data_IF_500223296566
#
_entry.id   IF_500223296566
#
_cell.length_a   1.000
_cell.length_b   1.000
_cell.length_c   1.000
_cell.angle_alpha   90.00
_cell.angle_beta   90.00
_cell.angle_gamma   90.00
#
_symmetry.space_group_name_H-M   'P 1'
#
loop_
_entity.id
_entity.type
_entity.pdbx_description
1 polymer ?
#
# COMPACT_ATOMS: atom_id res chain seq x y z
N UNK A 1 -17.33 18.86 -5.37
CA UNK A 1 -17.08 17.44 -5.13
C UNK A 1 -16.79 17.68 -3.70
N UNK A 2 -17.18 16.59 -2.82
CA UNK A 2 -16.77 17.20 -1.00
C UNK A 2 -15.21 17.02 -1.04
N UNK A 3 -14.08 17.15 -0.02
CA UNK A 3 -12.91 17.10 0.17
C UNK A 3 -12.99 16.09 1.22
N UNK A 4 -12.10 15.02 1.92
CA UNK A 4 -12.61 14.21 2.43
C UNK A 4 -10.86 13.89 3.46
N UNK A 5 -11.13 13.88 4.88
CA UNK A 5 -10.05 13.76 5.82
C UNK A 5 -9.60 12.44 6.33
N UNK A 6 -8.77 11.70 5.87
CA UNK A 6 -8.79 10.13 6.34
C UNK A 6 -7.40 10.07 7.78
N UNK A 7 -7.52 9.50 8.56
CA UNK A 7 -6.84 9.06 9.91
C UNK A 7 -5.14 8.82 9.16
N UNK A 8 -5.35 7.94 8.33
CA UNK A 8 -4.31 7.47 7.52
C UNK A 8 -3.23 8.13 6.84
N UNK A 9 -4.01 9.35 6.12
CA UNK A 9 -2.91 10.26 5.53
C UNK A 9 -2.62 11.64 6.27
N UNK A 10 -2.96 11.43 7.71
CA UNK A 10 -2.46 12.77 8.43
C UNK A 10 -1.13 13.11 8.66
N UNK A 11 -0.01 12.51 8.25
CA UNK A 11 1.25 12.79 8.00
C UNK A 11 1.34 13.42 6.53
N UNK A 12 0.46 13.22 5.71
CA UNK A 12 0.08 14.10 4.13
C UNK A 12 -0.51 15.31 4.80
N UNK A 13 -1.50 15.57 5.28
CA UNK A 13 -1.73 16.79 5.76
C UNK A 13 -0.72 17.73 6.79
N UNK A 14 -0.02 17.41 7.26
CA UNK A 14 1.13 17.79 8.22
C UNK A 14 2.03 18.35 7.19
N UNK A 15 2.62 17.48 6.24
CA UNK A 15 3.82 18.00 4.89
C UNK A 15 2.32 18.81 4.04
N UNK A 16 1.79 18.88 3.96
CA UNK A 16 0.98 20.47 3.42
C UNK A 16 1.32 21.49 4.12
N UNK A 17 0.45 21.57 5.41
CA UNK A 17 0.74 22.60 6.51
C UNK A 17 2.18 23.20 6.64
N UNK A 18 3.30 22.12 6.35
CA UNK A 18 4.99 22.75 7.21
C UNK A 18 5.61 23.27 5.11
N UNK A 19 4.38 23.19 3.97
CA UNK A 19 5.10 23.92 2.44
C UNK A 19 4.55 25.45 2.65
N UNK A 20 5.68 26.15 2.31
CA UNK A 20 5.39 27.66 2.14
C UNK A 20 4.33 28.03 1.39
N UNK A 21 3.51 27.31 0.27
CA UNK A 21 2.38 27.22 0.13
C UNK A 21 1.28 26.31 0.40
N UNK A 22 0.35 26.21 1.47
CA UNK A 22 -0.38 24.99 1.41
C UNK A 22 -1.57 25.04 0.71
N UNK A 23 -2.03 24.11 0.48
CA UNK A 23 -2.72 24.18 -1.00
C UNK A 23 -3.81 22.95 -1.05
N UNK A 24 -5.04 23.14 -1.75
CA UNK A 24 -5.65 22.17 -1.72
C UNK A 24 -5.64 21.98 -3.26
N UNK A 25 -5.68 20.61 -3.64
CA UNK A 25 -4.90 20.05 -4.73
C UNK A 25 -6.95 19.54 -5.58
N UNK A 26 -7.08 19.69 -6.40
CA UNK A 26 -7.74 19.88 -7.47
C UNK A 26 -7.32 19.18 -8.66
N UNK A 27 -7.86 17.62 -8.91
CA UNK A 27 -7.75 16.79 -9.66
C UNK A 27 -8.89 16.83 -11.27
N UNK A 28 -7.86 17.19 -11.97
CA UNK A 28 -8.93 17.45 -12.97
C UNK A 28 -8.50 16.89 -14.68
N UNK A 29 -9.67 16.02 -14.82
CA UNK A 29 -9.93 14.95 -16.34
C UNK A 29 -10.29 15.60 -17.48
N UNK A 30 -9.69 15.78 -18.57
CA UNK A 30 -10.39 16.16 -19.82
C UNK A 30 -11.64 14.80 -20.32
N UNK A 31 -12.97 15.82 -20.19
CA UNK A 31 -14.24 15.13 -20.38
C UNK A 31 -14.09 15.51 -22.16
N UNK A 32 -14.40 14.31 -23.04
CA UNK A 32 -14.45 14.51 -24.60
C UNK A 32 -16.05 14.70 -24.42
N UNK A 33 -16.75 14.75 -23.98
CA UNK A 33 -18.20 15.29 -24.32
C UNK A 33 -18.74 16.34 -23.79
N UNK A 34 -17.26 17.20 -23.02
CA UNK A 34 -17.82 18.55 -22.15
C UNK A 34 -17.73 19.70 -23.83
N UNK A 35 -18.05 20.82 -23.55
CA UNK A 35 -17.97 22.00 -24.29
C UNK A 35 -16.77 22.62 -24.21
N UNK A 36 -16.33 23.03 -25.62
CA UNK A 36 -15.19 23.78 -25.46
C UNK A 36 -14.33 25.03 -24.69
N UNK A 37 -15.35 25.21 -24.18
CA UNK A 37 -15.06 26.29 -23.33
C UNK A 37 -14.63 25.84 -21.63
N UNK A 38 -15.31 24.64 -21.83
CA UNK A 38 -14.67 23.85 -20.05
C UNK A 38 -14.36 22.32 -20.41
N UNK A 39 -13.00 22.16 -21.25
CA UNK A 39 -13.04 20.68 -21.73
C UNK A 39 -12.68 19.97 -20.18
N UNK A 40 -12.55 20.23 -18.84
CA UNK A 40 -12.21 19.47 -18.09
C UNK A 40 -12.96 19.54 -17.27
N UNK A 41 -13.07 18.15 -16.45
CA UNK A 41 -13.90 17.72 -15.46
C UNK A 41 -12.93 17.66 -13.72
N UNK A 42 -13.38 17.95 -12.63
CA UNK A 42 -12.78 17.85 -11.54
C UNK A 42 -13.47 16.60 -11.06
N UNK A 43 -12.48 15.96 -10.97
CA UNK A 43 -12.97 14.16 -10.72
C UNK A 43 -12.23 14.52 -8.80
N UNK A 44 -11.65 14.53 -8.22
CA UNK A 44 -11.50 14.77 -6.75
C UNK A 44 -10.77 15.96 -6.66
N UNK A 45 -10.75 16.14 -5.32
CA UNK A 45 -10.38 17.07 -4.24
C UNK A 45 -9.52 16.90 -3.40
N UNK A 46 -8.25 16.79 -3.18
CA UNK A 46 -7.50 16.47 -1.92
C UNK A 46 -6.66 17.39 -1.39
N UNK A 47 -6.18 16.96 0.05
CA UNK A 47 -5.64 17.98 1.12
C UNK A 47 -4.13 17.36 0.82
N UNK A 48 -3.88 16.03 0.34
CA UNK A 48 -2.94 15.19 0.64
C UNK A 48 -1.92 15.38 -0.61
N UNK A 49 -0.57 15.83 -0.56
CA UNK A 49 0.17 16.42 -1.49
C UNK A 49 0.75 15.21 -2.24
N UNK A 50 0.70 14.16 -1.14
CA UNK A 50 1.26 12.76 -2.11
C UNK A 50 0.22 12.22 -3.04
N UNK A 51 -1.15 12.34 -2.63
CA UNK A 51 -2.17 11.33 -3.23
C UNK A 51 -2.44 12.64 -4.51
N UNK A 52 -2.61 13.89 -4.52
CA UNK A 52 -2.12 14.27 -5.56
C UNK A 52 -0.97 14.23 -6.72
N UNK A 53 -0.07 14.15 -6.34
CA UNK A 53 1.47 13.24 -7.20
C UNK A 53 1.24 12.10 -7.67
N UNK A 54 0.65 11.21 -6.95
CA UNK A 54 0.05 10.40 -7.83
C UNK A 54 -0.75 10.18 -9.29
N UNK A 55 -1.82 11.29 -9.06
CA UNK A 55 -2.67 11.57 -10.40
C UNK A 55 -1.50 12.22 -11.36
N UNK A 56 -0.40 12.98 -10.93
CA UNK A 56 0.18 13.81 -11.10
C UNK A 56 1.07 12.91 -12.13
N UNK A 57 1.74 11.87 -12.03
CA UNK A 57 2.36 10.84 -12.75
C UNK A 57 1.60 10.16 -14.05
N UNK A 58 0.36 10.06 -14.20
CA UNK A 58 -0.58 9.06 -15.22
C UNK A 58 -0.23 10.14 -16.15
N UNK A 59 0.32 11.61 -16.31
CA UNK A 59 -0.25 12.26 -17.55
C UNK A 59 -1.56 12.11 -18.07
N UNK A 60 -2.80 11.51 -17.91
CA UNK A 60 -4.27 11.84 -17.94
C UNK A 60 -5.05 12.39 -16.98
N UNK A 61 -4.82 13.22 -15.98
CA UNK A 61 -5.06 13.99 -14.88
C UNK A 61 -4.31 15.26 -15.13
N UNK A 62 -4.76 16.37 -15.14
CA UNK A 62 -3.82 17.55 -14.82
C UNK A 62 -4.01 17.57 -13.16
N UNK A 63 -3.71 18.76 -12.57
CA UNK A 63 -3.46 18.65 -11.00
C UNK A 63 -3.21 19.74 -10.59
N UNK A 64 -4.08 20.65 -10.23
CA UNK A 64 -4.54 21.99 -10.19
C UNK A 64 -4.27 22.56 -8.55
N UNK A 65 -3.36 23.17 -8.04
CA UNK A 65 -2.84 23.52 -6.55
C UNK A 65 -3.00 24.90 -6.06
N UNK A 66 -4.47 24.83 -5.71
CA UNK A 66 -5.04 26.45 -5.56
C UNK A 66 -5.08 26.62 -3.65
N UNK A 67 -4.32 27.79 -3.61
CA UNK A 67 -3.93 27.76 -2.03
C UNK A 67 -4.96 28.10 -0.91
N UNK A 68 -4.56 27.40 -0.21
CA UNK A 68 -5.44 26.94 0.99
C UNK A 68 -6.02 28.22 1.78
N UNK A 69 -7.29 28.37 1.74
CA UNK A 69 -8.20 29.28 2.40
C UNK A 69 -7.94 29.48 4.16
N UNK A 70 -7.76 29.90 5.05
CA UNK A 70 -7.36 30.14 6.59
C UNK A 70 -8.47 29.05 7.29
N UNK A 71 -9.40 29.24 7.00
CA UNK A 71 -10.62 28.20 7.41
C UNK A 71 -10.64 27.05 7.20
N UNK A 72 -9.67 26.29 6.02
CA UNK A 72 -9.53 24.96 5.91
C UNK A 72 -8.33 24.63 6.22
N UNK A 73 -7.54 25.79 6.61
CA UNK A 73 -6.09 25.21 7.19
C UNK A 73 -6.54 25.09 8.81
N UNK A 74 -7.19 25.75 9.42
CA UNK A 74 -8.00 25.77 11.07
C UNK A 74 -8.69 24.17 10.76
N UNK A 75 -9.17 23.96 10.00
CA UNK A 75 -10.01 22.77 9.95
C UNK A 75 -9.36 21.62 9.63
N UNK A 76 -8.05 21.52 8.97
CA UNK A 76 -7.19 20.39 8.89
C UNK A 76 -6.48 20.11 10.05
N UNK A 77 -6.03 21.08 10.51
CA UNK A 77 -5.16 21.29 11.98
C UNK A 77 -6.02 21.40 13.24
N UNK A 78 -7.16 21.46 13.29
CA UNK A 78 -7.71 20.74 14.12
C UNK A 78 -8.29 19.31 13.90
N UNK A 79 -8.20 18.96 12.87
CA UNK A 79 -8.53 17.44 12.49
C UNK A 79 -7.42 16.63 13.18
N UNK A 80 -5.91 16.56 12.30
CA UNK A 80 -4.98 16.09 12.51
C UNK A 80 -4.96 16.36 14.29
N UNK A 81 -5.02 17.49 14.95
CA UNK A 81 -4.35 17.47 16.47
C UNK A 81 -5.79 16.53 16.90
N UNK A 82 -6.69 16.15 16.79
CA UNK A 82 -7.96 15.16 17.38
C UNK A 82 -7.77 13.82 17.36
N UNK A 83 -6.96 13.51 15.73
CA UNK A 83 -7.61 12.20 14.91
C UNK A 83 -5.40 11.79 14.96
N UNK A 84 -4.66 12.52 14.96
CA UNK A 84 -2.93 11.90 14.59
C UNK A 84 -2.67 11.42 15.71
N UNK A 85 -2.68 10.11 15.89
CA UNK A 85 -1.82 9.24 16.67
C UNK A 85 0.00 9.14 15.93
N UNK A 86 0.78 9.39 16.44
CA UNK A 86 2.39 9.56 16.37
C UNK A 86 2.13 7.73 16.67
N UNK A 87 2.18 6.97 15.62
CA UNK A 87 2.48 5.57 15.71
C UNK A 87 4.01 5.25 15.64
N UNK A 88 4.79 5.04 16.88
CA UNK A 88 5.99 4.39 16.55
C UNK A 88 6.47 3.36 15.47
N UNK A 89 7.37 3.38 14.79
CA UNK A 89 7.49 2.81 14.00
C UNK A 89 8.62 1.39 14.47
N UNK A 90 7.76 0.21 14.50
CA UNK A 90 8.27 -0.76 15.00
C UNK A 90 8.82 -1.43 13.67
N UNK A 91 10.18 -1.85 13.46
CA UNK A 91 11.16 -1.93 12.81
C UNK A 91 10.46 -3.66 13.04
N UNK A 92 10.03 -4.71 12.35
CA UNK A 92 9.76 -5.65 12.61
C UNK A 92 11.12 -6.77 12.67
N UNK A 93 11.49 -7.02 13.68
CA UNK A 93 12.68 -8.39 13.14
C UNK A 93 12.08 -8.96 12.93
N UNK A 94 13.23 -10.09 12.12
CA UNK A 94 13.52 -11.11 11.24
C UNK A 94 13.28 -12.05 12.60
N UNK A 95 11.96 -13.31 12.75
CA UNK A 95 12.59 -14.25 13.51
C UNK A 95 13.65 -14.86 13.33
N UNK A 96 14.60 -15.48 13.89
CA UNK A 96 15.94 -16.43 13.44
C UNK A 96 15.06 -17.71 13.74
N UNK A 97 15.16 -18.12 12.32
CA UNK A 97 14.90 -19.51 12.12
C UNK A 97 15.18 -20.50 12.60
N UNK A 98 14.44 -21.10 13.86
CA UNK A 98 15.16 -22.68 14.35
C UNK A 98 15.15 -23.69 13.51
N UNK A 99 16.54 -24.14 13.36
CA UNK A 99 17.01 -25.15 12.68
C UNK A 99 16.48 -25.88 13.76
N UNK A 100 15.55 -26.80 13.00
CA UNK A 100 14.56 -28.32 13.39
C UNK A 100 16.24 -29.17 12.94
N UNK A 101 16.54 -29.39 14.49
CA UNK A 101 17.44 -31.20 14.15
C UNK A 101 16.91 -32.30 14.13
N UNK A 102 15.96 -32.17 12.81
CA UNK A 102 15.83 -33.48 12.33
C UNK A 102 16.48 -34.34 12.10
N UNK A 103 16.55 -35.80 13.59
CA UNK A 103 17.42 -36.66 13.24
C UNK A 103 16.41 -36.90 12.60
N UNK A 104 16.40 -37.61 11.00
CA UNK A 104 15.82 -38.18 9.75
C UNK A 104 16.27 -39.97 10.41
N UNK A 105 14.67 -40.67 10.79
CA UNK A 105 15.20 -41.90 11.17
C UNK A 105 15.56 -42.54 9.84
N UNK A 106 15.69 -42.32 8.58
CA UNK A 106 15.87 -42.58 7.48
C UNK A 106 17.30 -42.33 6.56
N UNK A 107 18.34 -43.09 6.00
CA UNK A 107 18.96 -43.00 6.08
C UNK A 107 19.02 -42.27 4.23
N UNK A 108 19.41 -41.08 3.77
CA UNK A 108 19.14 -40.06 2.65
C UNK A 108 20.25 -40.30 1.32
N UNK A 109 20.27 -40.10 0.59
CA UNK A 109 20.84 -40.72 -0.74
C UNK A 109 21.49 -38.95 -0.53
N UNK A 110 22.99 -39.25 -1.81
CA UNK A 110 23.77 -37.73 -1.83
C UNK A 110 22.35 -36.92 -2.56
N UNK A 111 21.59 -36.86 -2.29
CA UNK A 111 20.74 -36.19 -3.08
C UNK A 111 19.34 -35.35 -2.03
N UNK A 112 19.74 -36.26 -0.83
CA UNK A 112 18.97 -35.68 0.69
C UNK A 112 17.75 -36.38 0.34
N UNK A 113 17.44 -37.39 -0.58
CA UNK A 113 15.86 -37.52 -0.40
C UNK A 113 15.98 -39.03 0.76
N UNK A 114 14.94 -39.89 1.06
CA UNK A 114 14.65 -40.69 1.43
C UNK A 114 14.92 -42.32 0.91
N UNK A 115 15.92 -42.86 1.11
CA UNK A 115 16.15 -44.67 0.21
C UNK A 115 15.19 -45.02 0.52
N UNK A 116 14.12 -45.37 -0.40
CA UNK A 116 12.98 -46.34 -0.51
C UNK A 116 13.13 -47.70 -0.26
N UNK A 117 13.62 -48.72 1.08
CA UNK A 117 13.70 -49.78 0.97
C UNK A 117 12.90 -50.50 0.14
N UNK A 118 13.59 -51.26 -0.65
CA UNK A 118 12.65 -52.39 -1.61
C UNK A 118 12.38 -53.68 -1.05
N UNK A 119 11.06 -53.61 -0.92
CA UNK A 119 10.06 -54.69 -0.59
C UNK A 119 9.89 -55.85 -1.09
N UNK A 120 10.36 -57.12 -0.64
CA UNK A 120 10.36 -58.62 -1.74
C UNK A 120 8.91 -58.88 -1.82
N UNK A 121 8.34 -58.99 -2.74
CA UNK A 121 7.31 -59.32 -3.37
C UNK A 121 7.13 -60.64 -3.39
N UNK A 122 6.70 -61.96 -2.55
CA UNK A 122 5.97 -62.91 -2.38
C UNK A 122 5.05 -63.31 -3.40
N UNK A 123 4.87 -64.43 -4.02
CA UNK A 123 3.69 -64.86 -5.22
C UNK A 123 4.74 -66.10 -5.33
N UNK A 124 4.07 -67.31 -5.81
CA UNK A 124 2.67 -67.87 -4.96
C UNK A 124 2.47 -68.99 -4.78
N UNK A 125 1.53 -70.09 -4.72
CA UNK A 125 2.12 -71.60 -4.35
C UNK A 125 1.45 -72.34 -5.76
N UNK A 126 2.15 -73.66 -5.53
CA UNK A 126 1.36 -74.75 -6.34
C UNK A 126 2.14 -75.61 -6.19
N UNK A 127 1.14 -76.73 -5.94
CA UNK A 127 1.82 -78.61 -5.21
C UNK A 127 0.56 -79.26 -5.70
N UNK A 128 0.90 -80.23 -6.53
CA UNK A 128 0.34 -81.69 -6.60
C UNK A 128 1.50 -82.42 -7.11
#
# INVERSE_FOLDING_TARGET
LPAELYRSQTPAYLHNLSMTRPSVYVVLRQDPDAPEDQPYRPLLVTLSPYEAEEYAISGDEIVDAVAMPDAVMEWMQAYIDKRHVEQPFIKRQRDKHKEAQTESPMPLDVYGKPVRGGGNRGGGQGNV
#
